data_IF_691220722474
#
_entry.id   IF_691220722474
#
_cell.length_a   1.000
_cell.length_b   1.000
_cell.length_c   1.000
_cell.angle_alpha   90.00
_cell.angle_beta   90.00
_cell.angle_gamma   90.00
#
_symmetry.space_group_name_H-M   'P 1'
#
loop_
_entity.id
_entity.type
_entity.pdbx_description
1 polymer ?
#
# COMPACT_ATOMS: atom_id res chain seq x y z
N UNK A 1 -52.72 -33.47 15.51
CA UNK A 1 -52.54 -33.26 14.17
C UNK A 1 -51.60 -31.94 14.41
N UNK A 2 -50.90 -31.60 15.14
CA UNK A 2 -50.24 -30.54 15.46
C UNK A 2 -49.21 -30.42 16.49
N UNK A 3 -47.99 -31.11 15.52
CA UNK A 3 -46.59 -30.83 16.15
C UNK A 3 -45.70 -30.91 14.85
N UNK A 4 -45.90 -30.96 13.92
CA UNK A 4 -45.13 -30.83 12.70
C UNK A 4 -44.42 -28.98 12.52
N UNK A 5 -45.10 -28.14 12.84
CA UNK A 5 -44.78 -26.95 12.37
C UNK A 5 -43.98 -26.15 13.08
N UNK A 6 -43.40 -26.62 14.72
CA UNK A 6 -42.57 -26.20 14.87
C UNK A 6 -41.12 -26.52 14.75
N UNK A 7 -40.80 -27.30 13.81
CA UNK A 7 -39.51 -27.59 13.72
C UNK A 7 -39.13 -27.13 12.32
N UNK A 8 -39.97 -26.73 11.52
CA UNK A 8 -39.56 -26.33 10.27
C UNK A 8 -39.26 -24.47 10.31
N UNK A 9 -39.82 -23.82 11.51
CA UNK A 9 -39.54 -22.48 11.72
C UNK A 9 -38.17 -22.40 12.46
N UNK A 10 -37.80 -23.27 13.28
CA UNK A 10 -36.64 -23.10 13.84
C UNK A 10 -35.21 -23.89 13.01
N UNK A 11 -35.42 -24.49 11.51
CA UNK A 11 -34.95 -24.91 10.84
C UNK A 11 -34.66 -23.25 9.76
N UNK A 12 -35.51 -23.00 9.15
CA UNK A 12 -35.61 -21.85 8.30
C UNK A 12 -34.86 -20.33 8.92
N UNK A 13 -34.94 -20.18 10.13
CA UNK A 13 -34.08 -19.04 10.94
C UNK A 13 -32.70 -19.55 11.09
N UNK A 14 -32.18 -20.86 11.48
CA UNK A 14 -30.71 -21.26 11.18
C UNK A 14 -30.36 -21.20 9.93
N UNK A 15 -30.92 -21.42 9.04
CA UNK A 15 -30.71 -21.44 7.82
C UNK A 15 -30.35 -19.65 7.56
N UNK A 16 -31.26 -18.81 7.48
CA UNK A 16 -31.19 -17.91 7.40
C UNK A 16 -29.95 -16.99 7.93
N UNK A 17 -29.55 -17.53 9.26
CA UNK A 17 -28.24 -16.79 10.06
C UNK A 17 -27.29 -17.52 9.30
N UNK A 18 -26.97 -18.84 9.05
CA UNK A 18 -26.22 -19.43 8.31
C UNK A 18 -25.67 -18.91 6.85
N UNK A 19 -26.44 -18.58 6.45
CA UNK A 19 -26.76 -18.03 5.01
C UNK A 19 -26.27 -16.32 5.12
N UNK A 20 -26.52 -15.77 6.13
CA UNK A 20 -26.30 -14.54 6.42
C UNK A 20 -25.09 -13.67 7.12
N UNK A 21 -24.65 -15.22 7.51
CA UNK A 21 -23.17 -15.30 7.78
C UNK A 21 -21.82 -15.44 6.57
N UNK A 22 -22.26 -16.18 6.01
CA UNK A 22 -21.22 -16.66 5.03
C UNK A 22 -21.00 -15.64 3.72
N UNK A 23 -22.31 -14.85 3.65
CA UNK A 23 -22.09 -14.14 2.43
C UNK A 23 -21.47 -12.66 3.09
N UNK A 24 -21.63 -12.67 4.50
CA UNK A 24 -20.65 -11.27 4.83
C UNK A 24 -19.23 -11.62 4.65
N UNK A 25 -18.63 -12.88 5.57
CA UNK A 25 -17.39 -12.83 4.93
C UNK A 25 -17.21 -12.96 4.02
N UNK A 26 -17.63 -13.29 2.74
CA UNK A 26 -17.45 -13.46 1.19
C UNK A 26 -16.98 -12.25 0.61
N UNK A 27 -18.07 -11.00 0.95
CA UNK A 27 -17.96 -9.84 0.73
C UNK A 27 -16.47 -9.19 1.81
N UNK A 28 -16.50 -9.61 2.35
CA UNK A 28 -14.82 -9.32 3.37
C UNK A 28 -13.60 -9.54 2.59
N UNK A 29 -13.66 -10.85 2.38
CA UNK A 29 -12.56 -11.44 1.50
C UNK A 29 -12.11 -10.62 -0.33
N UNK A 30 -13.60 -10.58 -0.59
CA UNK A 30 -13.34 -10.26 -2.15
C UNK A 30 -13.00 -8.12 -1.87
N UNK A 31 -13.71 -7.91 -0.46
CA UNK A 31 -13.26 -6.59 -0.18
C UNK A 31 -11.65 -6.33 0.06
N UNK A 32 -11.33 -7.31 1.04
CA UNK A 32 -9.96 -7.30 1.18
C UNK A 32 -8.89 -7.57 -0.15
N UNK A 33 -9.27 -8.46 -0.62
CA UNK A 33 -8.57 -9.29 -1.47
C UNK A 33 -8.16 -7.56 -3.20
N UNK A 34 -9.42 -6.87 -3.14
CA UNK A 34 -9.45 -5.63 -4.08
C UNK A 34 -8.51 -4.41 -3.29
N UNK A 35 -8.42 -4.72 -2.47
CA UNK A 35 -7.97 -3.75 -1.30
C UNK A 35 -6.54 -3.83 -1.36
N UNK A 36 -5.94 -4.85 -0.96
CA UNK A 36 -4.25 -5.45 -1.22
C UNK A 36 -4.20 -4.80 -2.81
N UNK A 37 -5.14 -5.62 -4.07
CA UNK A 37 -4.45 -5.56 -4.97
C UNK A 37 -4.32 -3.85 -5.84
N UNK A 38 -5.45 -2.97 -4.83
CA UNK A 38 -5.45 -1.34 -4.97
C UNK A 38 -3.74 -0.90 -4.31
N UNK A 39 -3.65 -0.78 -3.38
CA UNK A 39 -2.59 -0.79 -2.52
C UNK A 39 -0.92 -0.95 -3.30
N UNK A 40 -1.15 -2.58 -3.64
CA UNK A 40 -0.05 -3.00 -4.10
C UNK A 40 0.30 -2.16 -5.72
N UNK A 41 -0.31 -2.17 -6.42
CA UNK A 41 -0.63 -1.11 -7.58
C UNK A 41 -0.09 0.74 -7.06
N UNK A 42 -0.77 1.28 -6.41
CA UNK A 42 -0.10 2.16 -5.44
C UNK A 42 1.00 2.33 -5.37
N UNK A 43 1.63 1.15 -4.47
CA UNK A 43 3.07 1.12 -3.69
C UNK A 43 3.81 0.76 -5.24
N UNK A 44 3.47 0.11 -6.37
CA UNK A 44 4.45 0.02 -7.58
C UNK A 44 4.38 1.54 -8.08
N UNK A 45 3.41 1.95 -8.45
CA UNK A 45 3.42 3.16 -9.36
C UNK A 45 4.20 4.55 -8.16
N UNK A 46 3.85 4.57 -6.95
CA UNK A 46 4.60 5.39 -6.38
C UNK A 46 6.30 4.86 -6.10
N UNK A 47 6.74 3.90 -6.45
CA UNK A 47 7.98 2.89 -6.84
C UNK A 47 8.57 3.52 -8.10
N UNK A 48 7.90 3.74 -9.12
CA UNK A 48 8.94 3.78 -10.08
C UNK A 48 8.21 4.93 -11.02
N UNK A 49 7.17 5.67 -10.53
CA UNK A 49 6.82 6.53 -11.43
C UNK A 49 7.48 8.15 -10.90
N UNK A 50 7.87 9.22 -12.01
CA UNK A 50 8.58 10.43 -12.16
C UNK A 50 7.35 11.34 -11.86
N UNK A 51 7.13 11.60 -10.16
CA UNK A 51 6.43 12.35 -9.20
C UNK A 51 6.49 12.52 -7.95
N UNK A 52 7.81 12.28 -7.04
CA UNK A 52 7.59 12.64 -6.62
C UNK A 52 8.08 14.32 -5.63
N UNK A 53 8.32 14.82 -6.63
CA UNK A 53 8.92 16.39 -6.53
C UNK A 53 8.45 16.93 -7.66
N UNK A 54 7.87 17.84 -7.67
CA UNK A 54 8.24 18.76 -8.83
C UNK A 54 8.42 20.45 -8.79
N UNK A 55 9.11 20.76 -9.62
CA UNK A 55 9.88 22.21 -9.66
C UNK A 55 9.17 22.70 -10.76
N UNK A 56 7.97 23.47 -10.77
CA UNK A 56 7.55 24.20 -11.58
C UNK A 56 7.59 23.53 -13.35
N UNK A 57 8.24 24.39 -14.52
CA UNK A 57 7.81 23.52 -15.72
C UNK A 57 9.07 23.52 -15.69
N UNK A 58 10.59 23.48 -15.59
CA UNK A 58 11.92 23.42 -15.17
C UNK A 58 12.79 22.32 -15.20
N UNK A 59 12.00 21.83 -13.71
CA UNK A 59 12.92 20.62 -13.56
C UNK A 59 11.64 19.03 -12.32
N UNK A 60 12.36 18.24 -12.92
CA UNK A 60 10.67 16.95 -12.51
C UNK A 60 11.98 15.54 -12.24
N UNK A 61 11.69 15.98 -10.58
CA UNK A 61 12.67 14.73 -9.49
C UNK A 61 11.96 13.65 -9.50
N UNK A 62 12.42 12.31 -9.94
CA UNK A 62 11.88 11.08 -9.23
C UNK A 62 13.26 10.56 -8.18
N UNK A 63 12.55 9.27 -7.68
CA UNK A 63 13.09 8.57 -6.70
C UNK A 63 14.56 8.40 -6.84
N UNK A 64 14.79 7.99 -8.65
CA UNK A 64 15.83 7.29 -8.80
C UNK A 64 16.59 8.04 -10.07
N UNK A 65 16.32 9.23 -10.29
CA UNK A 65 16.62 10.00 -11.54
C UNK A 65 16.32 11.67 -11.08
N UNK A 66 17.55 12.70 -11.27
CA UNK A 66 17.16 14.28 -10.98
C UNK A 66 17.56 14.76 -12.46
N UNK A 67 15.98 15.42 -13.07
CA UNK A 67 16.54 16.13 -14.50
C UNK A 67 16.33 17.38 -14.45
N UNK A 68 17.22 17.80 -14.74
CA UNK A 68 17.30 19.81 -14.85
C UNK A 68 17.54 19.71 -16.43
N UNK A 69 16.81 20.58 -16.55
CA UNK A 69 16.90 21.50 -17.82
C UNK A 69 17.75 22.37 -17.31
N UNK A 70 19.30 22.33 -18.50
CA UNK A 70 20.47 23.22 -18.63
C UNK A 70 19.70 24.81 -20.05
N UNK A 71 19.95 25.22 -19.23
CA UNK A 71 19.36 26.56 -19.94
C UNK A 71 20.67 26.91 -20.98
N UNK A 72 21.72 27.02 -20.56
CA UNK A 72 22.87 27.17 -21.13
C UNK A 72 23.08 26.61 -22.33
N UNK A 73 22.95 24.85 -22.54
CA UNK A 73 22.87 23.66 -23.56
C UNK A 73 21.72 23.89 -24.27
N UNK A 74 20.66 23.85 -23.59
CA UNK A 74 19.19 23.91 -24.23
C UNK A 74 19.02 22.15 -24.01
N UNK A 75 19.59 21.78 -23.41
CA UNK A 75 19.68 20.09 -22.72
C UNK A 75 19.16 19.86 -21.75
N UNK A 76 18.06 18.84 -21.30
CA UNK A 76 18.03 17.66 -20.04
C UNK A 76 19.37 17.18 -19.31
N UNK A 77 19.86 17.62 -18.72
CA UNK A 77 20.86 16.94 -17.50
C UNK A 77 20.15 16.03 -16.47
N UNK A 78 19.71 14.66 -16.54
CA UNK A 78 20.02 13.41 -16.12
C UNK A 78 21.27 12.60 -15.09
N UNK A 79 20.54 13.27 -13.85
CA UNK A 79 21.86 12.48 -13.16
C UNK A 79 21.47 11.23 -12.38
N UNK A 80 21.84 10.16 -11.47
CA UNK A 80 20.91 9.78 -10.76
C UNK A 80 20.90 10.16 -9.14
N UNK A 81 19.57 10.15 -8.49
CA UNK A 81 19.60 10.68 -7.79
C UNK A 81 20.14 10.06 -6.21
N UNK A 82 20.79 9.15 -6.87
CA UNK A 82 21.18 8.05 -5.31
C UNK A 82 22.76 9.05 -4.78
N UNK A 83 22.72 9.82 -5.12
CA UNK A 83 23.77 10.58 -4.47
C UNK A 83 23.86 11.00 -2.85
N UNK A 84 22.66 11.26 -2.59
CA UNK A 84 22.18 11.14 -0.76
C UNK A 84 22.14 9.98 -0.90
N UNK A 85 22.39 9.37 0.66
CA UNK A 85 22.31 8.34 1.47
C UNK A 85 20.76 8.15 2.05
N UNK A 86 20.35 9.34 2.31
CA UNK A 86 18.94 9.35 2.65
C UNK A 86 17.76 9.16 1.87
N UNK A 87 17.94 9.32 0.58
CA UNK A 87 17.67 8.96 -0.73
C UNK A 87 17.21 7.55 -1.14
N UNK A 88 18.94 7.04 -0.76
CA UNK A 88 19.16 5.25 -1.23
C UNK A 88 18.28 4.76 0.19
N UNK A 89 18.50 5.20 1.49
CA UNK A 89 17.38 4.36 2.54
C UNK A 89 16.25 4.83 2.25
N UNK A 90 15.42 5.76 1.47
CA UNK A 90 14.11 5.97 0.86
C UNK A 90 13.66 4.88 -0.26
N UNK A 91 14.64 4.80 -1.20
CA UNK A 91 14.55 3.71 -1.95
C UNK A 91 14.76 2.08 -1.70
N UNK A 92 15.43 1.78 -1.02
CA UNK A 92 15.59 0.62 0.05
C UNK A 92 13.81 0.33 0.41
N UNK A 93 13.66 1.25 1.41
CA UNK A 93 12.11 1.05 1.74
C UNK A 93 11.54 1.00 0.92
N UNK A 94 11.05 1.51 -0.05
CA UNK A 94 9.69 1.66 -1.16
C UNK A 94 10.13 0.00 -1.88
N UNK A 95 11.11 -0.68 -1.92
CA UNK A 95 11.55 -1.61 -2.68
C UNK A 95 10.74 -2.86 -1.59
N UNK A 96 11.21 -3.02 -0.38
CA UNK A 96 10.92 -4.00 0.67
C UNK A 96 9.32 -3.78 1.15
N UNK A 97 8.68 -2.41 0.42
CA UNK A 97 7.21 -2.40 1.34
C UNK A 97 6.62 -3.19 0.00
N UNK A 98 7.18 -2.94 -1.44
CA UNK A 98 6.25 -3.53 -2.76
C UNK A 98 6.70 -5.19 -2.63
N UNK A 99 7.97 -5.51 -2.07
CA UNK A 99 8.53 -6.75 -2.06
C UNK A 99 7.55 -7.65 -1.08
N UNK A 100 7.22 -6.82 0.03
CA UNK A 100 6.70 -7.37 1.35
C UNK A 100 5.07 -7.61 1.02
N UNK A 101 4.16 -6.88 -0.05
CA UNK A 101 3.49 -6.84 -0.28
C UNK A 101 3.10 -7.88 -1.78
N UNK A 102 3.58 -8.10 -2.01
CA UNK A 102 3.93 -8.63 -3.52
C UNK A 102 3.77 -10.40 -2.88
N UNK A 103 4.44 -10.57 -1.76
CA UNK A 103 4.84 -11.94 -0.96
C UNK A 103 3.39 -12.29 -0.26
N UNK A 104 3.12 -10.79 0.36
CA UNK A 104 1.62 -11.35 0.90
C UNK A 104 0.49 -11.54 -0.23
N UNK A 105 0.49 -10.59 -0.87
CA UNK A 105 -0.37 -11.12 -1.84
C UNK A 105 -0.54 -12.49 -2.64
N UNK A 106 1.05 -13.32 -3.11
CA UNK A 106 1.25 -14.17 -3.17
C UNK A 106 0.37 -15.64 -2.45
N UNK A 107 0.66 -15.21 -1.54
CA UNK A 107 0.54 -15.83 0.10
C UNK A 107 -0.83 -16.51 -0.30
N UNK A 108 -1.96 -15.15 0.13
CA UNK A 108 -3.35 -14.67 -0.05
C UNK A 108 -4.25 -15.23 -1.12
N UNK A 109 -3.45 -15.42 -2.27
CA UNK A 109 -3.89 -15.96 -3.47
C UNK A 109 -3.93 -17.68 -3.59
N UNK A 110 -3.06 -18.19 -2.89
CA UNK A 110 -2.26 -19.69 -2.46
C UNK A 110 -3.16 -19.79 -1.64
N UNK A 111 -4.10 -19.23 -0.94
CA UNK A 111 -5.24 -19.33 0.71
C UNK A 111 -6.64 -19.80 -0.24
N UNK A 112 -6.54 -18.58 -0.78
CA UNK A 112 -7.88 -18.49 -1.93
C UNK A 112 -8.65 -19.52 -2.83
N UNK A 113 -7.63 -19.90 -3.51
CA UNK A 113 -7.28 -21.35 -4.08
C UNK A 113 -7.53 -22.40 -3.30
N UNK A 114 -6.53 -22.75 -1.94
CA UNK A 114 -6.50 -23.63 -1.15
C UNK A 114 -7.03 -23.56 0.26
N UNK A 115 -8.49 -23.63 0.06
CA UNK A 115 -9.29 -23.56 1.05
C UNK A 115 -9.32 -24.48 2.21
N UNK A 116 -8.05 -24.51 2.35
CA UNK A 116 -7.48 -25.79 3.55
C UNK A 116 -6.96 -25.75 4.64
N UNK A 117 -6.21 -23.85 4.80
CA UNK A 117 -5.52 -23.96 6.07
C UNK A 117 -5.61 -22.26 6.74
N UNK A 118 -6.54 -22.37 7.38
CA UNK A 118 -6.58 -20.92 8.49
C UNK A 118 -5.90 -20.79 9.37
N UNK A 119 -4.61 -21.16 9.08
CA UNK A 119 -3.70 -20.77 10.18
C UNK A 119 -2.54 -19.75 9.29
N UNK A 120 -3.14 -19.83 7.93
CA UNK A 120 -1.71 -19.16 6.82
C UNK A 120 -2.12 -18.03 6.80
N UNK A 121 -3.22 -16.95 7.22
CA UNK A 121 -3.71 -15.94 7.17
C UNK A 121 -2.77 -14.75 7.63
N UNK A 122 -2.10 -14.90 8.97
CA UNK A 122 -1.76 -14.19 9.87
C UNK A 122 -0.40 -13.55 9.50
N UNK A 123 0.55 -14.93 8.86
CA UNK A 123 1.82 -14.57 7.46
C UNK A 123 1.67 -13.68 6.81
N UNK A 124 0.26 -13.86 6.02
CA UNK A 124 -0.12 -12.56 5.15
C UNK A 124 -0.27 -11.08 5.73
N UNK A 125 -0.98 -11.21 6.65
CA UNK A 125 -1.45 -9.83 7.37
C UNK A 125 -0.27 -9.39 7.93
N UNK A 126 0.68 -10.44 8.59
CA UNK A 126 1.93 -9.89 9.40
C UNK A 126 3.05 -9.02 8.05
N UNK A 127 3.26 -9.34 6.95
CA UNK A 127 3.72 -9.19 5.54
C UNK A 127 3.41 -7.57 5.34
N UNK A 128 1.98 -7.90 5.43
CA UNK A 128 1.04 -6.53 5.00
C UNK A 128 1.45 -5.21 5.33
N UNK A 129 1.42 -5.64 7.25
CA UNK A 129 1.87 -4.79 7.88
C UNK A 129 3.19 -4.32 8.24
N UNK A 130 3.95 -5.06 8.11
CA UNK A 130 5.29 -4.90 7.50
C UNK A 130 5.88 -3.69 5.96
N UNK A 131 4.76 -4.15 5.25
CA UNK A 131 5.05 -3.35 4.51
C UNK A 131 4.22 -2.34 4.47
N UNK A 132 3.32 -1.77 4.94
CA UNK A 132 3.13 -0.42 5.57
C UNK A 132 4.00 0.21 6.27
N UNK A 133 4.62 -0.33 7.31
CA UNK A 133 5.89 0.44 8.22
C UNK A 133 6.61 0.85 7.08
N UNK A 134 7.69 -0.23 6.64
CA UNK A 134 8.27 0.36 5.49
C UNK A 134 8.01 1.71 4.50
N UNK A 135 6.92 1.66 4.15
CA UNK A 135 6.60 2.83 3.60
C UNK A 135 5.99 3.90 4.06
N UNK A 136 5.66 3.47 5.55
CA UNK A 136 5.33 4.66 6.33
C UNK A 136 6.97 5.69 6.83
N UNK A 137 7.80 4.71 7.11
CA UNK A 137 8.94 4.88 7.64
C UNK A 137 9.80 6.31 5.77
N UNK A 138 9.96 5.20 4.44
CA UNK A 138 10.11 5.71 3.47
C UNK A 138 9.77 7.37 3.32
N UNK A 139 8.30 7.82 3.31
CA UNK A 139 8.19 8.56 3.50
C UNK A 139 7.66 9.31 4.63
N UNK A 140 8.38 9.02 5.97
CA UNK A 140 8.52 10.01 7.02
C UNK A 140 10.10 10.86 6.67
N UNK A 141 11.11 9.32 6.18
CA UNK A 141 12.32 10.00 6.33
C UNK A 141 12.23 11.49 5.07
N UNK A 142 11.60 10.65 3.74
CA UNK A 142 11.49 11.80 2.86
C UNK A 142 10.74 13.72 3.29
N UNK A 143 10.11 13.22 3.95
CA UNK A 143 9.13 14.15 4.64
C UNK A 143 9.74 15.30 5.46
N UNK A 144 10.95 14.36 6.39
CA UNK A 144 11.87 15.03 7.44
C UNK A 144 13.33 15.78 6.73
N UNK A 145 13.87 14.93 5.67
CA UNK A 145 14.64 15.04 5.10
C UNK A 145 14.76 16.15 4.20
N UNK A 146 13.49 17.09 4.04
CA UNK A 146 13.09 17.83 3.29
C UNK A 146 13.55 19.17 4.10
N UNK A 147 14.04 19.01 5.19
CA UNK A 147 14.75 20.07 5.96
C UNK A 147 16.25 20.22 5.52
N UNK A 148 16.99 19.05 5.04
CA UNK A 148 18.17 19.22 4.66
C UNK A 148 18.53 19.66 3.24
N UNK A 149 17.64 19.70 2.31
CA UNK A 149 17.13 19.97 0.96
C UNK A 149 16.87 21.76 1.03
N UNK A 150 16.21 22.03 2.53
CA UNK A 150 15.70 23.45 2.26
C UNK A 150 17.26 24.19 2.79
N UNK A 151 18.41 24.28 2.42
CA UNK A 151 19.48 25.34 3.01
C UNK A 151 19.18 26.64 1.90
N UNK A 152 18.26 26.82 0.88
CA UNK A 152 18.56 27.27 0.02
C UNK A 152 16.59 27.66 -0.16
N UNK A 153 16.89 29.20 0.55
CA UNK A 153 15.18 29.56 0.96
C UNK A 153 14.83 29.84 -0.68
N UNK A 154 15.38 30.23 -1.74
CA UNK A 154 15.21 30.79 -2.96
C UNK A 154 14.10 29.25 -3.94
N UNK A 155 14.09 28.53 -3.29
CA UNK A 155 14.35 26.64 -4.32
C UNK A 155 12.65 26.38 -3.62
N UNK A 156 12.43 27.03 -2.44
CA UNK A 156 11.21 26.46 -1.67
C UNK A 156 10.08 27.09 -2.69
N UNK A 157 9.88 28.40 -3.20
CA UNK A 157 8.87 28.85 -3.57
C UNK A 157 8.40 28.75 -4.95
N UNK A 158 9.21 27.71 -5.64
CA UNK A 158 8.81 26.75 -7.13
C UNK A 158 8.35 25.67 -6.74
N UNK A 159 8.95 24.75 -5.65
CA UNK A 159 8.46 23.31 -5.07
C UNK A 159 7.57 22.89 -4.63
N UNK A 160 6.38 21.89 -5.32
CA UNK A 160 5.80 21.46 -4.93
C UNK A 160 6.01 19.76 -4.68
N UNK A 161 5.08 19.50 -3.85
CA UNK A 161 4.73 17.28 -3.72
C UNK A 161 4.13 17.20 -4.60
N UNK A 162 5.11 16.17 -5.43
CA UNK A 162 4.23 15.50 -6.83
C UNK A 162 3.16 14.25 -6.49
N UNK A 163 2.40 13.85 -7.34
CA UNK A 163 1.36 12.86 -6.99
C UNK A 163 1.61 11.35 -6.42
N UNK A 164 2.50 10.81 -6.60
CA UNK A 164 3.45 9.66 -6.06
C UNK A 164 3.79 9.79 -4.72
N UNK A 165 3.91 10.73 -4.10
CA UNK A 165 4.30 11.17 -2.64
C UNK A 165 2.65 10.95 -1.97
N UNK A 166 2.03 11.78 -2.59
CA UNK A 166 0.65 11.91 -1.92
C UNK A 166 -0.14 10.05 -1.80
N UNK A 167 0.25 9.84 -2.95
CA UNK A 167 -0.37 8.14 -2.95
C UNK A 167 1.15 7.45 -2.29
N UNK A 168 1.68 7.40 -1.68
CA UNK A 168 2.32 6.95 -1.12
C UNK A 168 2.34 6.76 0.78
N UNK A 169 1.69 8.17 0.44
CA UNK A 169 0.55 8.68 1.98
C UNK A 169 0.10 7.82 1.99
N UNK A 170 -1.03 7.67 1.71
CA UNK A 170 -2.53 7.43 1.43
C UNK A 170 -2.12 5.91 1.41
N UNK A 171 -1.42 5.27 0.74
CA UNK A 171 -1.00 3.64 0.70
C UNK A 171 -0.50 3.43 2.54
N UNK A 172 0.01 4.11 2.71
CA UNK A 172 0.48 3.84 4.63
C UNK A 172 -1.06 3.23 5.27
N UNK A 173 -2.04 4.23 5.62
CA UNK A 173 -3.20 3.78 6.46
C UNK A 173 -3.99 2.18 5.39
N UNK A 174 -3.82 2.16 4.24
CA UNK A 174 -4.55 1.35 3.81
C UNK A 174 -4.23 0.09 3.76
N UNK A 175 -2.55 -0.17 3.88
CA UNK A 175 -1.75 -1.07 4.10
C UNK A 175 -1.77 -1.73 5.41
N UNK A 176 -1.74 -0.59 6.08
CA UNK A 176 -2.24 -1.18 7.52
C UNK A 176 -3.57 -1.57 8.07
N UNK A 177 -4.58 -0.82 7.75
CA UNK A 177 -5.75 -1.24 7.88
C UNK A 177 -6.16 -2.62 6.73
N UNK A 178 -5.54 -2.80 5.87
CA UNK A 178 -5.45 -4.54 5.02
C UNK A 178 -4.77 -5.19 5.89
N UNK A 179 -3.44 -5.26 6.52
CA UNK A 179 -3.23 -5.76 7.72
C UNK A 179 -3.82 -6.50 8.58
N UNK A 180 -4.23 -5.61 9.40
CA UNK A 180 -5.27 -5.85 10.56
C UNK A 180 -6.52 -6.23 10.34
N UNK A 181 -7.15 -5.97 9.16
CA UNK A 181 -8.20 -6.96 8.74
C UNK A 181 -7.77 -8.20 8.59
N UNK A 182 -7.15 -8.82 8.02
CA UNK A 182 -6.82 -10.17 8.00
C UNK A 182 -6.36 -10.92 9.38
N UNK A 183 -6.01 -10.35 10.51
CA UNK A 183 -5.57 -10.54 11.61
C UNK A 183 -6.94 -10.70 12.86
N UNK A 184 -7.95 -9.64 12.25
CA UNK A 184 -9.35 -9.48 13.00
C UNK A 184 -9.98 -10.50 12.46
N UNK A 185 -10.22 -10.82 11.24
CA UNK A 185 -10.77 -11.84 9.93
C UNK A 185 -10.51 -13.23 10.94
N UNK A 186 -9.40 -13.55 11.16
CA UNK A 186 -9.03 -14.83 11.84
C UNK A 186 -9.47 -15.18 13.12
N UNK A 187 -9.44 -13.75 13.97
CA UNK A 187 -9.93 -13.78 15.44
C UNK A 187 -11.71 -14.52 15.77
N UNK A 188 -12.09 -14.06 14.53
CA UNK A 188 -13.65 -13.96 14.30
C UNK A 188 -14.37 -15.50 13.53
N UNK A 189 -13.30 -15.98 13.17
CA UNK A 189 -13.30 -17.43 12.45
C UNK A 189 -13.14 -18.32 13.13
#
# INVERSE_FOLDING_TARGET
MSSRNNTRSHREVFVGTTAQGSTKMAFLLMSVTVLHLVTLAMLFIATMEKSWWSWGDVEKTDLWYKCMFDNSSETWLCASASESEWLQSVQALMILSVVLSSISFMVFLGQLFTMSKGGLFYFTGLCQLFAGFAAFAAVLIYTFQRKEILQDIRELEMGRFGFCYILAWVCVPLLLVSGALYVHLRKRA
#
